data_IF_568647897504
#
_entry.id   IF_568647897504
#
_cell.length_a   1.000
_cell.length_b   1.000
_cell.length_c   1.000
_cell.angle_alpha   90.00
_cell.angle_beta   90.00
_cell.angle_gamma   90.00
#
_symmetry.space_group_name_H-M   'P 1'
#
loop_
_entity.id
_entity.type
_entity.pdbx_description
1 polymer ?
#
# COMPACT_ATOMS: atom_id res chain seq x y z
N UNK A 1 -26.71 24.07 -23.34
CA UNK A 1 -26.75 23.02 -23.38
C UNK A 1 -26.02 22.66 -23.24
N UNK A 2 -25.52 23.00 -22.64
CA UNK A 2 -25.13 22.36 -22.79
C UNK A 2 -24.40 21.97 -22.31
N UNK A 3 -24.76 22.10 -22.34
CA UNK A 3 -24.19 21.78 -22.03
C UNK A 3 -23.40 20.86 -21.96
N UNK A 4 -23.75 20.57 -21.82
CA UNK A 4 -22.99 19.92 -21.36
C UNK A 4 -21.95 19.51 -21.35
N UNK A 5 -21.77 20.17 -21.63
CA UNK A 5 -20.50 19.44 -21.16
C UNK A 5 -20.00 19.33 -20.24
N UNK A 6 -20.09 18.23 -20.08
CA UNK A 6 -19.51 17.44 -19.29
C UNK A 6 -18.33 17.86 -19.44
N UNK A 7 -17.55 18.19 -18.41
CA UNK A 7 -15.82 17.90 -19.06
C UNK A 7 -15.85 16.88 -18.89
N UNK A 8 -14.83 16.38 -20.12
CA UNK A 8 -14.40 14.76 -19.84
C UNK A 8 -12.96 14.94 -19.04
N UNK A 9 -13.31 13.93 -18.75
CA UNK A 9 -12.36 13.74 -17.16
C UNK A 9 -10.84 13.37 -18.32
N UNK A 10 -9.82 14.16 -17.08
CA UNK A 10 -8.50 13.70 -17.91
C UNK A 10 -8.28 12.36 -18.53
N UNK A 11 -7.82 12.15 -19.48
CA UNK A 11 -7.36 11.13 -19.87
C UNK A 11 -6.00 10.84 -19.03
N UNK A 12 -6.09 9.17 -19.21
CA UNK A 12 -4.42 9.21 -18.47
C UNK A 12 -3.26 9.38 -19.12
N UNK A 13 -2.42 9.75 -18.18
CA UNK A 13 -1.22 9.76 -18.97
C UNK A 13 -0.48 8.97 -20.02
N UNK A 14 -0.31 9.03 -21.19
CA UNK A 14 0.43 7.89 -22.50
C UNK A 14 1.30 7.57 -21.68
N UNK A 15 2.39 6.72 -21.83
CA UNK A 15 3.58 6.27 -21.53
C UNK A 15 4.42 6.25 -20.35
N UNK A 16 3.17 6.10 -19.09
CA UNK A 16 3.70 6.44 -17.64
C UNK A 16 3.28 5.01 -17.44
N UNK A 17 4.27 3.91 -18.02
CA UNK A 17 3.69 2.34 -17.28
C UNK A 17 3.75 2.17 -16.44
N UNK A 18 5.02 2.53 -15.19
CA UNK A 18 5.08 2.04 -14.24
C UNK A 18 3.74 2.70 -13.08
N UNK A 19 3.68 4.25 -13.43
CA UNK A 19 2.19 4.93 -12.81
C UNK A 19 0.97 4.05 -13.38
N UNK A 20 1.07 3.33 -14.60
CA UNK A 20 -0.19 2.25 -14.86
C UNK A 20 -0.51 1.43 -13.99
N UNK A 21 0.77 1.14 -14.07
CA UNK A 21 0.70 -0.85 -13.16
C UNK A 21 0.38 -0.41 -11.48
N UNK A 22 1.39 1.10 -11.17
CA UNK A 22 0.97 1.21 -9.91
C UNK A 22 -0.69 1.42 -9.42
N UNK A 23 -1.32 2.04 -10.39
CA UNK A 23 -2.40 2.96 -10.24
C UNK A 23 -3.62 1.32 -10.63
N UNK A 24 -3.39 0.95 -11.21
CA UNK A 24 -3.70 -0.88 -11.33
C UNK A 24 -4.16 -1.69 -10.45
N UNK A 25 -2.55 -1.70 -9.71
CA UNK A 25 -2.83 -2.30 -8.14
C UNK A 25 -3.48 -1.41 -7.16
N UNK A 26 -3.70 -0.15 -7.02
CA UNK A 26 -4.31 0.33 -6.12
C UNK A 26 -5.98 -0.34 -6.29
N UNK A 27 -6.03 -0.15 -7.28
CA UNK A 27 -7.86 -0.20 -7.81
C UNK A 27 -8.40 -1.44 -6.94
N UNK A 28 -7.30 -2.35 -7.25
CA UNK A 28 -7.61 -3.90 -6.55
C UNK A 28 -8.12 -3.80 -5.40
N UNK A 29 -7.68 -3.02 -4.33
CA UNK A 29 -7.77 -2.36 -3.11
C UNK A 29 -9.09 -1.60 -2.99
N UNK A 30 -9.48 -1.84 -1.52
CA UNK A 30 -11.01 -0.79 -1.06
C UNK A 30 -9.73 0.13 -0.55
N UNK A 31 -10.26 1.40 -0.77
CA UNK A 31 -9.82 2.54 -0.52
C UNK A 31 -10.23 3.18 0.45
N UNK A 32 -9.78 4.04 1.37
CA UNK A 32 -10.37 4.59 2.59
C UNK A 32 -9.17 5.82 3.36
N UNK A 33 -10.04 6.96 3.48
CA UNK A 33 -8.87 8.22 4.06
C UNK A 33 -7.90 7.84 4.94
N UNK A 34 -8.31 6.89 5.73
CA UNK A 34 -7.39 6.70 6.77
C UNK A 34 -7.25 5.31 6.47
N UNK A 35 -6.93 4.67 6.17
CA UNK A 35 -6.55 3.45 5.44
C UNK A 35 -5.11 3.42 6.12
N UNK A 36 -4.41 4.23 5.44
CA UNK A 36 -2.63 4.81 5.51
C UNK A 36 -2.57 4.91 6.72
N UNK A 37 -3.41 5.67 7.46
CA UNK A 37 -3.19 6.38 8.39
C UNK A 37 -2.96 5.00 9.64
N UNK A 38 -4.17 3.99 9.50
CA UNK A 38 -4.39 2.30 10.77
C UNK A 38 -3.30 1.82 10.21
N UNK A 39 -2.62 1.28 8.77
CA UNK A 39 -1.56 0.37 8.77
C UNK A 39 -0.36 1.34 9.20
N UNK A 40 0.18 2.62 9.22
CA UNK A 40 1.32 2.67 9.94
C UNK A 40 1.19 2.84 11.45
N UNK A 41 0.26 2.70 11.96
CA UNK A 41 0.00 3.11 13.57
C UNK A 41 -0.23 1.37 13.84
N UNK A 42 -0.65 0.33 12.99
CA UNK A 42 -0.19 -1.10 13.38
C UNK A 42 0.97 -1.21 13.09
N UNK A 43 2.16 -1.16 11.99
CA UNK A 43 3.49 -1.53 11.92
C UNK A 43 3.86 -0.39 12.27
N UNK A 44 4.19 0.74 12.74
CA UNK A 44 5.24 1.17 13.95
C UNK A 44 5.42 0.54 14.95
N UNK A 45 4.80 0.15 16.08
CA UNK A 45 5.22 -0.83 17.12
C UNK A 45 6.52 -2.17 16.89
N UNK A 46 5.53 -2.54 15.74
CA UNK A 46 6.39 -4.26 15.59
C UNK A 46 7.53 -3.91 14.52
N UNK A 47 7.89 -2.29 13.56
CA UNK A 47 8.95 -1.86 12.30
C UNK A 47 9.62 -1.46 13.21
N UNK A 48 9.15 -0.70 14.45
CA UNK A 48 10.30 0.84 14.92
C UNK A 48 11.17 -0.49 15.51
N UNK A 49 10.88 -1.38 16.59
CA UNK A 49 11.66 -2.56 17.20
C UNK A 49 12.95 -3.19 16.22
N UNK A 50 12.66 -3.23 14.94
CA UNK A 50 13.36 -4.19 13.97
C UNK A 50 14.81 -3.32 13.19
N UNK A 51 15.99 -4.00 13.34
CA UNK A 51 16.82 -3.47 12.24
C UNK A 51 17.17 -4.86 11.08
N UNK A 52 17.13 -3.84 9.97
CA UNK A 52 17.11 -5.07 9.05
C UNK A 52 19.06 -5.44 8.74
N UNK A 53 19.44 -6.21 8.01
CA UNK A 53 20.88 -6.45 7.59
C UNK A 53 21.74 -5.42 7.40
N UNK A 54 21.28 -3.93 6.56
CA UNK A 54 21.55 -3.04 6.11
C UNK A 54 22.14 -2.16 7.32
N UNK A 55 21.51 -2.59 8.81
CA UNK A 55 21.73 -1.41 9.88
C UNK A 55 20.41 -0.48 9.78
N UNK A 56 19.26 -0.61 9.05
CA UNK A 56 18.31 0.39 8.75
C UNK A 56 17.12 0.08 9.75
N UNK A 57 16.62 1.12 9.94
CA UNK A 57 15.38 0.84 11.36
C UNK A 57 14.34 0.33 10.21
N UNK A 58 13.77 -0.42 10.53
CA UNK A 58 12.49 -1.65 8.90
C UNK A 58 11.44 -0.22 9.23
N UNK A 59 11.26 0.85 9.92
CA UNK A 59 9.99 1.47 9.68
C UNK A 59 10.32 2.70 8.76
N UNK A 60 11.28 3.25 9.17
CA UNK A 60 11.99 3.97 8.09
C UNK A 60 12.52 3.83 6.65
N UNK A 61 12.68 2.14 7.16
CA UNK A 61 12.65 1.88 5.53
C UNK A 61 11.10 1.34 4.93
N UNK A 62 10.07 1.37 5.66
CA UNK A 62 8.95 1.19 5.35
C UNK A 62 8.10 2.55 5.00
N UNK A 63 8.79 3.52 5.77
CA UNK A 63 8.34 5.09 5.50
C UNK A 63 9.00 5.30 4.30
N UNK A 64 9.82 5.15 3.95
CA UNK A 64 10.64 5.25 2.89
C UNK A 64 9.93 4.62 1.44
N UNK A 65 10.05 3.35 1.68
CA UNK A 65 8.75 2.74 0.44
C UNK A 65 7.55 2.98 -0.16
N UNK A 66 6.64 3.51 1.14
CA UNK A 66 5.51 4.29 1.08
C UNK A 66 5.70 5.82 0.28
N UNK A 67 6.92 6.56 0.18
CA UNK A 67 7.23 7.86 -0.12
C UNK A 67 7.57 7.71 -1.15
N UNK A 68 8.31 6.38 -1.93
CA UNK A 68 8.17 6.06 -3.12
C UNK A 68 7.28 5.98 -4.04
N UNK A 69 5.94 5.19 -3.03
CA UNK A 69 4.97 4.44 -4.20
C UNK A 69 4.35 6.02 -4.39
N UNK A 70 4.09 6.64 -3.20
CA UNK A 70 3.43 8.00 -3.04
C UNK A 70 3.93 9.06 -4.39
N UNK A 71 5.29 9.22 -4.53
CA UNK A 71 5.82 9.67 -5.65
C UNK A 71 5.90 9.04 -6.98
N UNK A 72 5.35 8.11 -7.08
CA UNK A 72 5.18 7.37 -8.49
C UNK A 72 3.42 7.13 -8.65
N UNK A 73 2.47 7.61 -7.94
CA UNK A 73 1.43 7.72 -8.01
C UNK A 73 0.20 7.13 -7.19
N UNK A 74 0.99 5.96 -6.23
CA UNK A 74 0.44 4.89 -5.55
C UNK A 74 -0.76 5.78 -4.93
N UNK A 75 -1.74 5.07 -4.84
CA UNK A 75 -3.20 5.43 -3.85
C UNK A 75 -2.92 5.23 -2.46
N UNK A 76 -3.53 5.80 -1.09
CA UNK A 76 -3.06 5.72 -0.10
C UNK A 76 -3.39 4.08 0.12
N UNK A 77 -4.30 3.18 -0.43
CA UNK A 77 -4.40 1.64 -0.24
C UNK A 77 -3.15 1.43 -0.51
N UNK A 78 -2.09 1.52 -1.74
CA UNK A 78 -1.13 0.87 -1.96
C UNK A 78 -0.11 1.04 -1.25
N UNK A 79 0.02 2.25 -0.42
CA UNK A 79 0.85 2.78 0.65
C UNK A 79 0.33 1.97 1.86
N UNK A 80 -0.76 1.61 2.22
CA UNK A 80 -0.78 0.87 3.09
C UNK A 80 -0.56 -0.51 3.28
N UNK A 81 -0.86 -1.05 1.76
CA UNK A 81 -0.49 -2.33 1.26
C UNK A 81 1.11 -3.45 2.18
N UNK A 82 1.65 -1.79 1.43
CA UNK A 82 3.23 -1.57 1.81
C UNK A 82 3.44 -2.28 3.48
N UNK A 83 3.00 -1.04 4.04
CA UNK A 83 3.54 -1.34 5.53
C UNK A 83 2.87 -2.91 5.95
N UNK A 84 1.31 -3.41 5.49
CA UNK A 84 1.34 -4.73 5.73
C UNK A 84 2.13 -5.85 5.22
N UNK A 85 2.44 -5.71 4.36
CA UNK A 85 3.53 -6.49 3.79
C UNK A 85 5.00 -6.86 4.65
N UNK A 86 5.61 -5.40 5.04
CA UNK A 86 6.26 -5.57 6.31
C UNK A 86 6.38 -5.75 7.65
N UNK A 87 5.10 -5.65 8.08
CA UNK A 87 4.84 -6.24 9.20
C UNK A 87 3.85 -7.43 9.19
N UNK A 88 3.98 -8.08 7.61
CA UNK A 88 3.49 -9.52 8.04
C UNK A 88 4.38 -10.53 8.83
N UNK A 89 5.59 -9.88 7.89
CA UNK A 89 6.71 -11.21 8.58
C UNK A 89 7.01 -11.11 9.82
N UNK A 90 6.46 -10.53 11.27
CA UNK A 90 6.38 -10.32 12.76
C UNK A 90 5.70 -11.05 12.80
N UNK A 91 4.51 -11.36 12.24
CA UNK A 91 3.31 -12.15 13.05
C UNK A 91 3.48 -13.33 12.22
N UNK A 92 2.67 -14.19 13.67
CA UNK A 92 2.86 -15.52 13.29
C UNK A 92 1.66 -16.06 12.72
N UNK A 93 0.40 -15.31 12.63
CA UNK A 93 -0.80 -15.73 11.67
C UNK A 93 -1.08 -14.17 10.50
N UNK A 94 0.10 -13.85 10.23
CA UNK A 94 -0.93 -12.81 9.37
C UNK A 94 -1.83 -12.53 8.80
N UNK A 95 -2.06 -13.85 8.00
CA UNK A 95 -3.67 -13.64 7.08
C UNK A 95 -5.03 -13.35 8.30
N UNK A 96 -4.61 -13.94 8.59
CA UNK A 96 -5.71 -14.31 10.00
C UNK A 96 -5.98 -12.49 10.74
N UNK A 97 -4.78 -11.85 11.41
CA UNK A 97 -4.29 -10.67 11.98
C UNK A 97 -5.17 -9.93 11.00
N UNK A 98 -4.57 -9.46 9.46
CA UNK A 98 -4.73 -8.45 8.51
C UNK A 98 -5.97 -8.66 8.46
N UNK A 99 -6.75 -9.92 8.17
CA UNK A 99 -7.89 -9.51 8.00
C UNK A 99 -8.83 -9.27 8.83
N UNK A 100 -8.62 -9.00 9.89
CA UNK A 100 -9.18 -8.80 11.40
C UNK A 100 -9.46 -7.09 10.83
N UNK A 101 -8.01 -7.16 11.02
CA UNK A 101 -8.02 -5.20 10.86
C UNK A 101 -8.37 -4.42 9.75
N UNK A 102 -8.24 -5.15 8.33
CA UNK A 102 -8.10 -4.66 6.98
C UNK A 102 -8.62 -4.65 5.92
N UNK A 103 -9.49 -6.27 6.05
CA UNK A 103 -10.09 -7.13 5.53
C UNK A 103 -9.36 -7.66 4.39
N UNK A 104 -10.00 -9.01 3.82
CA UNK A 104 -9.99 -9.88 3.22
C UNK A 104 -9.19 -9.64 2.11
N UNK A 105 -9.68 -8.56 1.18
CA UNK A 105 -8.68 -7.65 0.01
C UNK A 105 -7.01 -7.26 0.21
N UNK A 106 -7.12 -6.35 1.47
CA UNK A 106 -5.61 -6.69 1.95
C UNK A 106 -4.93 -7.72 2.43
N UNK A 107 -5.77 -8.79 3.20
CA UNK A 107 -5.24 -10.10 3.08
C UNK A 107 -4.49 -10.67 1.94
N UNK A 108 -5.25 -10.96 0.82
CA UNK A 108 -4.94 -11.81 -0.41
C UNK A 108 -4.13 -10.82 -0.76
N UNK A 109 -3.41 -9.51 -0.78
CA UNK A 109 -2.74 -8.86 -1.64
C UNK A 109 -1.26 -8.72 -1.06
N UNK A 110 -1.68 -8.56 0.53
CA UNK A 110 -0.21 -9.09 1.53
C UNK A 110 0.48 -10.82 1.20
N UNK A 111 -0.47 -11.60 1.21
CA UNK A 111 -0.36 -12.61 0.86
C UNK A 111 0.35 -13.02 -0.79
N UNK A 112 -0.08 -12.51 -1.54
CA UNK A 112 0.46 -12.59 -2.81
C UNK A 112 1.58 -12.22 -2.63
N UNK A 113 1.92 -10.89 -2.27
CA UNK A 113 3.58 -10.48 -1.90
C UNK A 113 4.36 -11.17 -1.90
N UNK A 114 4.23 -11.91 -0.66
CA UNK A 114 4.81 -12.56 0.56
C UNK A 114 5.61 -13.79 -0.55
N UNK A 115 4.88 -14.02 -1.49
CA UNK A 115 4.78 -15.55 -2.32
C UNK A 115 6.32 -15.15 -3.43
N UNK A 116 6.18 -13.82 -3.54
CA UNK A 116 7.31 -13.40 -4.73
C UNK A 116 8.37 -13.13 -4.31
N UNK A 117 8.31 -12.52 -2.85
CA UNK A 117 9.73 -12.43 -2.03
C UNK A 117 10.25 -13.82 -1.81
#
# INVERSE_FOLDING_TARGET
MNTGQNPVPPLPHPGHGVSDVVQAASDMLPESADILTRARHFAAPLLASSVLGTGENELQHADGMARILEQMGGAPALQAASYLIYTASHLSKPAEIIGQNFGQEYTEQVLQAMRLM
#
